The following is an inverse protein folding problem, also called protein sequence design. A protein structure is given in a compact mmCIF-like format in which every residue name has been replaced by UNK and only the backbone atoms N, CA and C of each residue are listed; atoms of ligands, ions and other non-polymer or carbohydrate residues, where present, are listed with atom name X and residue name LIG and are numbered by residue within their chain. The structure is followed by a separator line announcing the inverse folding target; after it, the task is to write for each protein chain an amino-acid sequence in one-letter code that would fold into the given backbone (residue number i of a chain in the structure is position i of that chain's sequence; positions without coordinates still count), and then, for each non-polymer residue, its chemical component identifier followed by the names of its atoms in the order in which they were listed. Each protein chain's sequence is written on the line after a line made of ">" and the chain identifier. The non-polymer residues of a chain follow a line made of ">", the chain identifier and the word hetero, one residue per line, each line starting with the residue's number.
data_IF_755070078661
#
_entry.id   IF_755070078661
#
_cell.length_a   1.000
_cell.length_b   1.000
_cell.length_c   1.000
_cell.angle_alpha   90.00
_cell.angle_beta   90.00
_cell.angle_gamma   90.00
#
_symmetry.space_group_name_H-M   'P 1'
#
loop_
_entity.id
_entity.type
_entity.pdbx_description
1 polymer ?
#
# COMPACT_ATOMS: atom_id res chain seq x y z
N UNK A 1 77.88 33.00 -36.07
CA UNK A 1 77.23 34.08 -35.06
C UNK A 1 75.69 34.15 -34.93
N UNK A 2 75.16 33.99 -34.08
CA UNK A 2 73.64 34.36 -33.80
C UNK A 2 72.76 34.45 -35.20
N UNK A 3 71.54 34.16 -34.59
CA UNK A 3 70.46 33.70 -33.71
C UNK A 3 68.91 33.03 -34.47
N UNK A 4 68.74 32.04 -34.48
CA UNK A 4 67.45 31.44 -33.93
C UNK A 4 65.87 32.54 -34.71
N UNK A 5 64.97 31.87 -34.95
CA UNK A 5 64.04 30.86 -34.87
C UNK A 5 62.48 31.42 -36.04
N UNK A 6 62.02 30.18 -36.54
CA UNK A 6 60.49 30.20 -36.25
C UNK A 6 59.52 30.93 -36.65
N UNK A 7 57.98 30.70 -37.49
CA UNK A 7 57.44 29.49 -38.61
C UNK A 7 56.59 30.31 -39.23
N UNK A 8 56.17 28.87 -39.65
CA UNK A 8 54.40 28.98 -40.64
C UNK A 8 53.73 30.19 -40.46
N UNK A 9 52.53 29.66 -41.35
CA UNK A 9 51.44 28.75 -41.98
C UNK A 9 50.69 28.96 -43.24
N UNK A 10 50.27 28.49 -43.90
CA UNK A 10 49.32 27.75 -44.24
C UNK A 10 47.94 28.49 -44.13
N UNK A 11 47.09 28.30 -45.10
CA UNK A 11 45.62 29.17 -45.26
C UNK A 11 45.07 27.63 -46.14
N UNK A 12 44.62 27.33 -45.44
CA UNK A 12 43.61 25.58 -46.05
C UNK A 12 41.64 25.57 -45.38
N UNK A 13 40.57 26.14 -45.77
CA UNK A 13 39.83 26.43 -45.46
C UNK A 13 38.81 24.98 -45.34
N UNK A 14 38.78 24.21 -44.59
CA UNK A 14 38.11 22.85 -44.23
C UNK A 14 36.45 23.22 -43.47
N UNK A 15 35.35 23.08 -44.62
CA UNK A 15 34.22 22.74 -44.13
C UNK A 15 33.71 21.85 -42.70
N UNK A 16 33.50 22.25 -41.62
CA UNK A 16 33.21 21.98 -40.75
C UNK A 16 31.47 21.41 -40.49
N UNK A 17 31.34 20.26 -40.81
CA UNK A 17 29.90 19.43 -41.05
C UNK A 17 29.50 19.52 -39.26
N UNK A 18 28.46 20.37 -38.62
CA UNK A 18 28.34 20.10 -37.52
C UNK A 18 27.05 19.29 -37.62
N UNK A 19 27.90 17.92 -37.24
CA UNK A 19 26.88 16.67 -36.66
C UNK A 19 26.48 17.76 -35.07
N UNK A 20 24.92 17.81 -34.98
CA UNK A 20 23.73 17.65 -33.77
C UNK A 20 23.68 16.81 -33.39
N UNK A 21 24.43 16.04 -32.71
CA UNK A 21 24.13 15.17 -31.72
C UNK A 21 22.93 15.48 -30.86
N UNK A 22 21.71 15.32 -30.83
CA UNK A 22 20.66 15.86 -29.51
C UNK A 22 20.82 14.24 -28.89
N UNK A 23 20.81 14.45 -27.89
CA UNK A 23 21.12 13.33 -26.89
C UNK A 23 19.53 13.19 -27.27
N UNK A 24 19.01 11.66 -27.20
CA UNK A 24 17.35 11.58 -26.61
C UNK A 24 17.67 11.86 -25.43
N UNK A 25 16.86 13.01 -24.84
CA UNK A 25 16.52 12.75 -23.18
C UNK A 25 15.53 11.69 -22.88
N UNK A 26 15.48 10.35 -22.50
CA UNK A 26 14.82 9.29 -22.31
C UNK A 26 14.40 9.58 -21.06
N UNK A 27 12.82 10.08 -21.36
CA UNK A 27 11.71 10.27 -20.21
C UNK A 27 12.16 9.51 -19.23
N UNK A 28 12.60 10.10 -18.03
CA UNK A 28 13.04 9.67 -16.57
C UNK A 28 11.45 9.17 -16.18
N UNK A 29 11.34 7.48 -16.37
CA UNK A 29 9.90 6.67 -15.84
C UNK A 29 9.23 7.85 -15.07
N UNK A 30 8.17 7.85 -15.11
CA UNK A 30 7.12 8.60 -14.16
C UNK A 30 6.51 7.82 -12.95
N UNK A 31 7.14 8.18 -11.57
CA UNK A 31 6.75 7.66 -10.51
C UNK A 31 5.53 7.54 -10.55
N UNK A 32 4.92 6.28 -9.89
CA UNK A 32 3.93 5.65 -9.43
C UNK A 32 2.78 6.91 -8.58
N UNK A 33 1.28 7.61 -8.97
CA UNK A 33 0.99 7.76 -7.89
C UNK A 33 -0.53 8.00 -8.00
N UNK A 34 -1.33 7.12 -6.95
CA UNK A 34 -2.37 6.78 -6.76
C UNK A 34 -3.59 8.08 -7.19
N UNK A 35 -4.00 8.09 -8.12
CA UNK A 35 -4.81 9.09 -8.48
C UNK A 35 -6.59 9.11 -7.35
N UNK A 36 -6.32 8.09 -7.15
CA UNK A 36 -7.88 7.68 -6.35
C UNK A 36 -7.58 7.64 -5.05
N UNK A 37 -6.43 7.76 -4.09
CA UNK A 37 -6.34 7.82 -3.27
C UNK A 37 -6.43 9.63 -2.68
N UNK A 38 -6.82 9.05 -1.22
CA UNK A 38 -6.66 10.44 -0.43
C UNK A 38 -5.31 10.70 -0.15
N UNK A 39 -5.66 12.33 -0.14
CA UNK A 39 -4.29 12.52 1.13
C UNK A 39 -3.92 13.03 2.67
N UNK A 40 -5.83 12.84 2.91
CA UNK A 40 -5.91 13.56 4.39
C UNK A 40 -7.21 12.43 4.85
N UNK A 41 -6.70 12.06 6.08
CA UNK A 41 -7.77 11.48 6.84
C UNK A 41 -9.13 11.53 6.48
N UNK A 42 -9.90 10.69 6.38
CA UNK A 42 -11.53 10.60 5.83
C UNK A 42 -12.52 10.29 7.01
N UNK A 43 -11.98 9.74 8.63
CA UNK A 43 -11.73 9.89 9.57
C UNK A 43 -11.99 11.52 10.26
N UNK A 44 -13.57 11.45 10.84
CA UNK A 44 -13.84 12.53 11.69
C UNK A 44 -13.29 12.87 13.01
N UNK A 45 -13.09 13.49 13.44
CA UNK A 45 -12.62 13.78 14.80
C UNK A 45 -13.54 13.70 16.07
N UNK A 46 -14.97 13.52 15.62
CA UNK A 46 -15.87 13.14 16.55
C UNK A 46 -16.44 12.11 16.99
N UNK A 47 -15.25 11.01 15.74
CA UNK A 47 -15.47 9.52 15.98
C UNK A 47 -14.20 8.87 16.32
N UNK A 48 -13.44 9.59 16.96
CA UNK A 48 -11.72 8.68 17.12
C UNK A 48 -11.62 8.10 18.25
N UNK A 49 -13.25 8.08 19.14
CA UNK A 49 -12.99 7.30 20.71
C UNK A 49 -13.99 6.74 20.25
N UNK A 50 -14.54 6.38 19.22
CA UNK A 50 -16.14 5.67 19.34
C UNK A 50 -15.75 4.48 18.17
N UNK A 51 -16.83 3.52 18.24
CA UNK A 51 -17.27 2.58 17.60
C UNK A 51 -17.63 3.19 15.58
N UNK A 52 -18.02 4.21 15.78
CA UNK A 52 -18.23 4.80 14.53
C UNK A 52 -16.83 5.33 14.09
N UNK A 53 -16.99 5.90 12.55
CA UNK A 53 -15.55 6.40 11.80
C UNK A 53 -15.15 5.69 10.63
N UNK A 54 -14.05 5.91 10.12
CA UNK A 54 -13.16 4.90 9.05
C UNK A 54 -12.24 3.83 9.42
N UNK A 55 -12.75 2.59 9.01
CA UNK A 55 -11.95 1.62 9.37
C UNK A 55 -11.25 0.83 7.62
N UNK A 56 -9.72 0.85 7.92
CA UNK A 56 -9.24 0.36 6.58
C UNK A 56 -8.53 -0.83 7.09
N UNK A 57 -8.04 -1.37 5.55
CA UNK A 57 -7.81 -3.02 5.81
C UNK A 57 -7.10 -3.22 4.52
N UNK A 58 -6.37 -4.45 4.35
CA UNK A 58 -5.26 -5.06 3.38
C UNK A 58 -6.30 -6.81 3.53
N UNK A 59 -6.37 -7.22 2.50
CA UNK A 59 -6.63 -8.66 2.38
C UNK A 59 -5.47 -9.61 1.67
N UNK A 60 -5.56 -10.61 2.22
CA UNK A 60 -4.56 -12.21 1.50
C UNK A 60 -5.16 -13.32 1.46
N UNK A 61 -4.85 -13.97 0.32
CA UNK A 61 -5.28 -15.05 -0.39
C UNK A 61 -6.27 -15.10 -1.60
N UNK A 62 -6.16 -13.46 -1.85
CA UNK A 62 -6.11 -12.92 -2.77
C UNK A 62 -5.65 -11.22 -2.85
N UNK A 63 -5.46 -10.86 -3.81
CA UNK A 63 -4.91 -9.02 -3.04
C UNK A 63 -6.29 -8.02 -3.16
N UNK A 64 -6.09 -7.12 -1.89
CA UNK A 64 -6.73 -6.63 -2.16
C UNK A 64 -6.96 -5.49 -0.99
N UNK A 65 -8.47 -4.39 -0.81
CA UNK A 65 -8.19 -3.81 0.38
C UNK A 65 -9.91 -3.46 0.53
N UNK A 66 -9.74 -3.38 1.75
CA UNK A 66 -11.27 -2.48 2.54
C UNK A 66 -11.68 -1.58 2.99
N UNK A 67 -12.84 -1.08 2.88
CA UNK A 67 -12.94 0.63 3.70
C UNK A 67 -14.15 0.70 4.07
N UNK A 68 -14.41 0.36 5.74
CA UNK A 68 -15.62 0.24 6.22
C UNK A 68 -15.70 1.84 6.39
N UNK A 69 -17.01 2.56 6.34
CA UNK A 69 -17.37 3.79 6.69
C UNK A 69 -18.91 3.37 8.10
N UNK A 70 -18.67 3.57 9.29
CA UNK A 70 -19.76 3.14 10.07
C UNK A 70 -20.15 4.77 10.54
N UNK A 71 -21.00 5.45 10.11
CA UNK A 71 -21.69 6.63 10.42
C UNK A 71 -20.33 7.82 10.18
N UNK A 72 -19.58 7.95 9.53
CA UNK A 72 -18.82 8.89 9.67
C UNK A 72 -19.22 10.12 8.98
N UNK A 73 -20.13 10.97 10.17
CA UNK A 73 -20.40 11.93 9.84
C UNK A 73 -22.27 12.18 7.93
N UNK A 74 -22.28 10.78 8.10
CA UNK A 74 -23.63 10.42 7.43
C UNK A 74 -24.47 9.21 8.53
N UNK A 75 -25.80 9.05 8.06
CA UNK A 75 -26.17 8.02 8.56
C UNK A 75 -25.89 6.38 7.78
N UNK A 76 -25.30 6.44 7.08
CA UNK A 76 -25.21 5.34 5.90
C UNK A 76 -23.97 3.84 7.11
N UNK A 77 -23.96 3.25 7.03
CA UNK A 77 -23.46 2.08 7.06
C UNK A 77 -22.59 1.28 5.88
N UNK A 78 -21.75 1.64 5.47
CA UNK A 78 -21.12 0.93 4.26
C UNK A 78 -19.61 0.29 4.22
N UNK A 79 -19.17 -0.29 3.49
CA UNK A 79 -17.62 -1.02 2.97
C UNK A 79 -17.86 -0.76 1.72
N UNK A 80 -16.16 -0.72 1.14
CA UNK A 80 -15.72 -0.84 -0.27
C UNK A 80 -14.62 -1.59 0.00
N UNK A 81 -15.27 -2.67 -0.90
CA UNK A 81 -13.73 -3.75 -1.32
C UNK A 81 -12.92 -3.52 -2.33
N UNK A 82 -11.92 -3.49 -3.05
CA UNK A 82 -11.44 -3.65 -3.86
C UNK A 82 -10.44 -5.54 -3.88
N UNK A 83 -10.96 -5.81 -4.31
CA UNK A 83 -10.02 -7.27 -4.77
C UNK A 83 -9.82 -7.77 -6.09
N UNK A 84 -8.47 -7.97 -6.41
CA UNK A 84 -7.99 -8.52 -8.10
C UNK A 84 -8.63 -7.33 -8.72
N UNK A 85 -8.72 -6.09 -8.79
CA UNK A 85 -9.41 -4.90 -9.08
C UNK A 85 -10.73 -4.60 -9.09
N UNK A 86 -11.66 -5.64 -8.65
CA UNK A 86 -12.92 -5.32 -8.52
C UNK A 86 -13.29 -5.01 -7.61
N UNK A 87 -14.57 -3.98 -7.56
CA UNK A 87 -14.73 -3.29 -6.38
C UNK A 87 -16.36 -3.30 -5.87
N UNK A 88 -16.57 -4.15 -5.07
CA UNK A 88 -17.80 -4.41 -4.13
C UNK A 88 -18.11 -2.94 -3.57
N UNK A 89 -19.15 -3.03 -3.82
CA UNK A 89 -19.61 -1.93 -2.40
C UNK A 89 -20.52 -3.05 -1.44
N UNK A 90 -20.67 -3.00 -0.21
CA UNK A 90 -21.13 -3.97 0.98
C UNK A 90 -21.67 -2.61 1.62
N UNK A 91 -22.92 -3.04 2.39
CA UNK A 91 -23.72 -2.65 3.27
C UNK A 91 -24.51 -3.41 4.33
N UNK A 92 -24.57 -2.29 5.35
CA UNK A 92 -25.33 -3.09 6.81
C UNK A 92 -26.31 -2.61 6.84
N UNK A 93 -27.64 -3.21 7.60
CA UNK A 93 -28.68 -2.88 8.26
C UNK A 93 -28.70 -2.39 9.68
N UNK A 94 -27.36 -3.19 9.86
CA UNK A 94 -27.85 -3.30 11.54
C UNK A 94 -27.18 -1.50 12.31
N UNK A 95 -27.32 -1.55 12.89
CA UNK A 95 -27.63 0.49 13.55
C UNK A 95 -26.56 0.05 14.76
N UNK A 96 -25.96 1.10 14.24
CA UNK A 96 -24.74 1.43 15.39
C UNK A 96 -25.27 1.56 16.68
N UNK A 97 -24.88 0.99 18.02
CA UNK A 97 -25.33 1.63 19.23
C UNK A 97 -24.53 2.08 20.53
N UNK A 98 -24.54 3.57 20.52
CA UNK A 98 -23.68 4.18 21.62
C UNK A 98 -23.20 2.82 23.22
N UNK A 99 -22.22 2.94 23.50
CA UNK A 99 -21.22 2.59 24.18
C UNK A 99 -21.45 0.94 24.67
N UNK A 100 -21.98 0.10 23.05
CA UNK A 100 -21.74 -1.16 22.60
C UNK A 100 -20.72 -1.56 21.73
N UNK A 101 -20.35 -2.93 21.34
CA UNK A 101 -19.44 -3.28 20.40
C UNK A 101 -20.09 -3.11 19.49
N UNK A 102 -19.80 -2.86 18.06
CA UNK A 102 -20.10 -2.71 16.57
C UNK A 102 -20.03 -4.05 15.99
N UNK A 103 -21.22 -5.05 15.83
CA UNK A 103 -21.22 -6.10 15.19
C UNK A 103 -21.82 -6.41 13.97
N UNK A 104 -21.23 -6.47 12.38
CA UNK A 104 -22.73 -6.32 11.72
C UNK A 104 -22.34 -7.34 10.48
N UNK A 105 -23.11 -7.76 9.62
CA UNK A 105 -22.63 -8.47 8.72
C UNK A 105 -22.83 -7.26 7.15
N UNK A 106 -22.22 -6.72 6.55
CA UNK A 106 -21.70 -6.64 5.83
C UNK A 106 -22.24 -7.20 4.22
N UNK A 107 -23.13 -6.85 3.24
CA UNK A 107 -23.48 -7.36 2.19
C UNK A 107 -23.71 -6.65 1.46
N UNK A 108 -23.33 -7.79 -0.29
CA UNK A 108 -23.14 -7.23 -1.77
C UNK A 108 -23.23 -8.38 -2.86
N UNK A 109 -22.97 -7.62 -3.94
CA UNK A 109 -22.99 -8.67 -4.96
C UNK A 109 -21.67 -8.47 -5.30
N UNK A 110 -20.82 -9.73 -6.15
CA UNK A 110 -19.84 -9.60 -6.66
C UNK A 110 -20.04 -10.51 -8.07
N UNK A 111 -19.93 -10.01 -9.37
CA UNK A 111 -20.33 -10.68 -10.86
C UNK A 111 -21.70 -11.63 -10.62
N UNK A 112 -22.58 -10.82 -9.83
CA UNK A 112 -23.88 -11.25 -9.18
C UNK A 112 -23.91 -12.38 -8.55
N UNK A 113 -22.76 -12.62 -7.67
CA UNK A 113 -22.79 -13.70 -6.55
C UNK A 113 -22.86 -12.71 -5.03
N UNK A 114 -23.56 -13.80 -4.46
CA UNK A 114 -23.67 -12.22 -2.73
C UNK A 114 -22.38 -12.76 -2.41
N UNK A 115 -21.91 -11.49 -1.57
CA UNK A 115 -20.37 -11.39 -0.59
C UNK A 115 -20.91 -11.31 0.61
N UNK A 116 -20.46 -11.80 1.32
CA UNK A 116 -20.62 -11.23 3.41
C UNK A 116 -19.63 -11.00 3.45
N UNK A 117 -19.58 -10.18 4.89
CA UNK A 117 -18.37 -10.07 6.07
C UNK A 117 -18.56 -9.78 6.84
N UNK A 118 -18.42 -10.36 7.99
CA UNK A 118 -19.38 -9.69 9.05
C UNK A 118 -17.77 -9.08 10.23
N UNK A 119 -17.98 -7.40 10.20
CA UNK A 119 -17.27 -6.46 10.81
C UNK A 119 -17.70 -6.61 11.85
N UNK A 120 -16.86 -6.52 13.05
CA UNK A 120 -16.75 -6.00 14.80
C UNK A 120 -15.46 -5.03 15.07
N UNK A 121 -15.91 -4.65 15.94
CA UNK A 121 -15.59 -3.47 16.78
C UNK A 121 -15.65 -2.97 18.11
N UNK A 122 -14.75 -3.36 18.77
CA UNK A 122 -15.18 -2.58 20.42
C UNK A 122 -15.63 -0.53 20.23
N UNK A 123 -16.85 -0.23 21.54
CA UNK A 123 -16.81 0.73 21.58
C UNK A 123 -16.39 1.80 21.55
N UNK A 124 -14.79 1.65 21.61
CA UNK A 124 -13.99 2.71 21.43
C UNK A 124 -13.11 2.91 19.90
N UNK A 125 -14.04 2.12 19.08
CA UNK A 125 -13.43 1.69 18.16
C UNK A 125 -11.77 1.11 17.81
N UNK A 126 -11.20 0.45 18.84
CA UNK A 126 -10.52 -0.15 19.01
C UNK A 126 -10.60 -1.99 18.78
N UNK A 127 -9.61 -2.47 18.15
CA UNK A 127 -9.52 -4.04 17.96
C UNK A 127 -10.55 -4.35 16.55
N UNK A 128 -10.50 -3.44 15.52
CA UNK A 128 -11.06 -4.18 14.65
C UNK A 128 -10.85 -4.97 13.88
N UNK A 129 -11.78 -6.22 13.61
CA UNK A 129 -11.90 -7.88 12.83
C UNK A 129 -12.89 -7.71 12.27
N UNK A 130 -12.46 -9.03 11.20
CA UNK A 130 -13.45 -9.58 10.36
C UNK A 130 -13.43 -10.58 10.90
N UNK A 131 -14.61 -11.40 11.60
CA UNK A 131 -14.95 -12.66 12.26
C UNK A 131 -15.69 -13.78 11.23
N UNK A 132 -15.94 -13.21 9.92
CA UNK A 132 -16.38 -14.27 9.16
C UNK A 132 -16.75 -13.39 7.29
N UNK A 133 -16.28 -14.65 6.39
CA UNK A 133 -16.15 -14.26 5.35
C UNK A 133 -16.40 -14.58 4.14
N UNK A 134 -17.29 -14.34 3.14
CA UNK A 134 -17.86 -15.36 1.93
C UNK A 134 -17.39 -14.12 0.67
N UNK A 135 -16.53 -14.67 -0.05
CA UNK A 135 -16.45 -14.09 -0.84
C UNK A 135 -15.89 -15.06 -2.53
N UNK A 136 -16.88 -14.98 -3.43
CA UNK A 136 -16.84 -15.88 -4.04
C UNK A 136 -15.91 -16.07 -5.04
N UNK A 137 -15.09 -17.20 -5.17
CA UNK A 137 -13.61 -17.64 -6.18
C UNK A 137 -12.58 -17.04 -5.05
N UNK A 138 -12.35 -16.61 -3.86
CA UNK A 138 -11.28 -15.91 -2.47
C UNK A 138 -11.42 -16.49 -1.99
N UNK A 139 -11.19 -18.14 -1.79
CA UNK A 139 -11.23 -18.71 -0.41
C UNK A 139 -9.76 -18.53 0.25
N UNK A 140 -10.05 -18.20 1.89
CA UNK A 140 -9.32 -18.11 2.70
C UNK A 140 -8.52 -16.58 2.86
N UNK A 141 -9.54 -15.64 2.06
CA UNK A 141 -8.98 -14.18 2.29
C UNK A 141 -9.35 -14.02 3.80
N UNK A 142 -7.80 -13.63 4.23
CA UNK A 142 -7.75 -12.86 5.55
C UNK A 142 -7.47 -11.75 5.36
N UNK A 143 -7.63 -10.72 6.73
CA UNK A 143 -7.78 -9.76 6.76
C UNK A 143 -6.89 -8.79 7.69
N UNK A 144 -6.01 -7.67 7.24
CA UNK A 144 -5.64 -6.92 8.64
C UNK A 144 -6.42 -5.79 8.06
N UNK A 145 -7.29 -5.37 9.85
CA UNK A 145 -7.78 -3.90 9.76
C UNK A 145 -6.94 -2.57 10.89
N UNK A 146 -7.05 -1.49 10.40
CA UNK A 146 -6.96 -0.12 11.64
C UNK A 146 -7.85 0.36 11.68
N UNK A 147 -8.06 0.93 12.29
CA UNK A 147 -9.36 2.36 12.62
C UNK A 147 -7.85 3.37 12.24
N UNK A 148 -8.54 4.30 11.15
CA UNK A 148 -8.56 5.71 10.58
C UNK A 148 -8.67 6.86 11.66
N UNK A 149 -7.67 7.32 12.48
CA UNK A 149 -8.28 8.57 13.16
C UNK A 149 -7.83 10.13 12.20
N UNK A 150 -8.90 11.23 12.73
CA UNK A 150 -9.03 12.04 11.88
C UNK A 150 -7.81 13.14 11.93
N UNK A 151 -6.95 12.54 12.67
CA UNK A 151 -5.23 13.17 12.32
C UNK A 151 -3.90 11.89 11.64
N UNK A 152 -4.77 11.02 11.60
CA UNK A 152 -3.87 10.16 10.90
C UNK A 152 -4.56 9.13 9.66
N UNK A 153 -3.52 9.45 8.93
CA UNK A 153 -3.95 8.84 7.86
C UNK A 153 -3.27 7.36 7.69
N UNK A 154 -4.38 6.91 7.22
CA UNK A 154 -4.15 5.03 7.05
C UNK A 154 -3.92 4.91 5.43
N UNK A 155 -2.88 4.57 4.83
CA UNK A 155 -2.40 4.21 3.41
C UNK A 155 -2.40 3.17 3.38
N UNK A 156 -3.11 1.79 2.33
CA UNK A 156 -3.01 0.33 2.04
C UNK A 156 -2.12 0.03 0.31
N UNK A 157 -1.32 -0.47 0.80
CA UNK A 157 -0.61 -0.90 -0.31
C UNK A 157 -0.56 -2.40 -0.77
N UNK A 158 -0.62 -2.40 -1.76
CA UNK A 158 -0.37 -3.84 -2.48
C UNK A 158 0.98 -4.25 -2.87
N UNK A 159 1.18 -5.39 -2.99
CA UNK A 159 2.94 -5.47 -3.02
C UNK A 159 3.55 -6.98 -4.01
N UNK A 160 4.49 -7.20 -4.19
CA UNK A 160 4.92 -8.70 -4.59
C UNK A 160 6.21 -8.83 -3.97
N UNK A 161 6.73 -9.96 -3.46
CA UNK A 161 8.05 -9.94 -3.00
C UNK A 161 8.36 -11.32 -4.07
N UNK A 162 10.39 -11.38 -3.94
CA UNK A 162 10.78 -12.52 -4.93
C UNK A 162 12.24 -12.94 -3.91
N UNK A 163 12.71 -13.72 -3.93
CA UNK A 163 13.55 -14.21 -3.43
C UNK A 163 14.58 -15.14 -3.59
N UNK A 164 15.92 -14.57 -3.30
CA UNK A 164 17.15 -16.06 -4.31
C UNK A 164 17.06 -17.30 -3.99
N UNK A 165 16.65 -17.71 -3.31
CA UNK A 165 15.59 -19.17 -3.49
C UNK A 165 14.73 -18.95 -3.64
N UNK A 166 14.19 -19.75 -4.36
CA UNK A 166 13.02 -19.48 -5.63
C UNK A 166 11.94 -19.06 -5.21
N UNK A 167 11.33 -18.60 -4.16
CA UNK A 167 9.89 -18.02 -3.42
C UNK A 167 9.84 -16.94 -3.77
N UNK A 168 8.35 -16.61 -4.06
CA UNK A 168 7.59 -15.60 -4.61
C UNK A 168 6.31 -15.34 -4.00
N UNK A 169 5.64 -14.15 -3.83
CA UNK A 169 4.60 -14.02 -2.94
C UNK A 169 3.93 -12.67 -2.69
N UNK A 170 3.13 -12.39 -2.19
CA UNK A 170 2.03 -11.00 -2.41
C UNK A 170 2.26 -10.54 -0.88
N UNK A 171 2.40 -9.61 -0.45
CA UNK A 171 2.61 -8.86 0.62
C UNK A 171 1.50 -7.31 0.59
N UNK A 172 0.51 -7.28 1.80
CA UNK A 172 0.12 -6.12 1.64
C UNK A 172 0.02 -5.27 2.62
N UNK A 173 -0.02 -4.43 2.91
CA UNK A 173 0.60 -3.23 3.97
C UNK A 173 -0.67 -2.08 4.53
N UNK A 174 -0.62 -1.79 5.79
CA UNK A 174 -1.27 -0.82 6.09
C UNK A 174 -0.31 0.33 6.67
N UNK A 175 -0.04 1.50 6.88
CA UNK A 175 0.73 1.94 6.97
C UNK A 175 0.71 3.98 7.41
N UNK A 176 0.67 4.64 8.30
CA UNK A 176 0.51 5.92 8.65
C UNK A 176 1.80 6.75 8.52
N UNK A 177 2.11 7.47 7.65
CA UNK A 177 3.65 8.31 7.93
C UNK A 177 3.43 9.01 9.14
N UNK A 178 2.07 9.72 9.66
CA UNK A 178 2.20 10.53 10.52
C UNK A 178 2.37 10.12 12.09
N UNK A 179 2.27 8.66 12.04
CA UNK A 179 2.22 7.49 13.12
C UNK A 179 3.82 7.11 12.81
N UNK A 180 4.43 6.73 11.64
CA UNK A 180 5.50 6.27 11.55
C UNK A 180 5.47 4.63 11.65
N UNK A 181 4.82 4.36 11.50
CA UNK A 181 4.21 2.66 11.28
C UNK A 181 3.91 2.29 10.24
N UNK A 182 3.83 0.90 10.18
CA UNK A 182 3.62 0.16 9.18
C UNK A 182 3.30 -1.44 9.57
N UNK A 183 2.30 -1.94 9.18
CA UNK A 183 2.08 -3.13 9.30
C UNK A 183 1.62 -4.20 8.44
N UNK A 184 0.97 -5.51 7.93
CA UNK A 184 0.30 -6.17 7.14
C UNK A 184 0.41 -7.67 6.84
N UNK A 185 0.72 -8.18 5.91
CA UNK A 185 0.58 -9.49 6.02
C UNK A 185 1.49 -10.08 4.47
N UNK A 186 2.18 -10.89 4.94
CA UNK A 186 2.52 -11.32 3.34
C UNK A 186 2.46 -12.85 3.39
N UNK A 187 2.48 -13.85 2.12
CA UNK A 187 1.63 -14.90 1.94
C UNK A 187 3.23 -15.13 0.98
N UNK A 188 3.41 -16.46 0.69
CA UNK A 188 4.25 -16.74 -0.32
C UNK A 188 3.00 -17.65 -1.29
N UNK A 189 3.81 -17.75 -2.39
CA UNK A 189 2.95 -18.16 -3.48
C UNK A 189 2.49 -19.61 -3.40
N UNK A 190 0.86 -20.12 -3.37
CA UNK A 190 0.40 -21.21 -3.34
C UNK A 190 0.36 -21.88 -1.94
N UNK A 191 1.24 -20.84 -1.09
CA UNK A 191 1.00 -21.39 0.46
C UNK A 191 -0.46 -21.07 1.22
N UNK A 192 -1.34 -21.71 1.91
CA UNK A 192 -1.83 -21.04 2.89
C UNK A 192 -1.16 -20.23 4.00
N UNK A 193 0.32 -20.56 4.40
CA UNK A 193 0.86 -20.11 5.64
C UNK A 193 1.02 -18.35 5.52
N UNK A 194 0.99 -17.62 6.57
CA UNK A 194 0.54 -16.47 6.52
C UNK A 194 1.78 -15.51 7.66
N UNK A 195 2.55 -14.68 7.10
CA UNK A 195 3.91 -14.02 8.24
C UNK A 195 3.05 -12.43 8.76
N UNK A 196 2.68 -12.46 9.31
CA UNK A 196 2.46 -10.56 9.98
C UNK A 196 3.83 -9.91 9.95
N UNK A 197 3.64 -9.27 9.23
CA UNK A 197 4.92 -7.76 9.15
C UNK A 197 4.66 -6.99 9.86
N UNK A 198 5.52 -5.96 10.06
CA UNK A 198 5.66 -4.50 11.30
C UNK A 198 6.39 -4.40 10.98
N UNK A 199 6.33 -2.60 11.36
CA UNK A 199 7.33 -1.61 12.14
C UNK A 199 7.41 -0.41 11.90
N UNK A 200 8.60 0.16 11.61
CA UNK A 200 8.47 1.68 12.16
C UNK A 200 9.17 1.98 10.89
N UNK A 201 8.60 3.29 10.27
CA UNK A 201 9.18 4.46 9.31
C UNK A 201 9.81 5.25 10.00
N UNK A 202 11.19 5.74 9.25
CA UNK A 202 11.84 6.30 9.29
C UNK A 202 12.43 6.91 8.69
N UNK A 203 12.37 8.33 8.25
CA UNK A 203 13.02 9.25 6.84
C UNK A 203 12.89 8.46 5.73
N UNK A 204 11.38 8.18 5.31
CA UNK A 204 10.87 7.14 4.37
C UNK A 204 11.29 5.79 4.47
N UNK A 205 11.89 5.36 5.11
CA UNK A 205 12.70 3.57 5.04
C UNK A 205 11.94 3.18 6.40
N UNK A 206 11.53 1.62 5.44
CA UNK A 206 10.36 0.88 6.47
C UNK A 206 11.56 0.26 7.06
N UNK A 207 11.77 -0.13 8.37
CA UNK A 207 12.36 -0.81 9.22
C UNK A 207 11.17 -1.81 9.42
N UNK A 208 12.33 -2.79 9.96
CA UNK A 208 11.09 -4.24 10.54
C UNK A 208 11.35 -3.91 12.24
N UNK A 209 10.26 -4.63 13.29
CA UNK A 209 10.77 -4.78 14.25
C UNK A 209 11.87 -5.20 14.91
N UNK A 210 13.50 -5.68 14.36
CA UNK A 210 14.66 -6.00 14.69
C UNK A 210 15.46 -4.42 13.81
N UNK A 211 14.66 -3.55 13.12
CA UNK A 211 15.47 -2.51 13.14
C UNK A 211 16.23 -2.55 11.65
N UNK A 212 16.24 -3.54 10.66
CA UNK A 212 16.56 -3.93 9.86
C UNK A 212 15.54 -3.50 8.52
N UNK A 213 16.54 -2.90 7.55
CA UNK A 213 15.48 -2.09 6.06
C UNK A 213 15.19 -2.56 5.64
N UNK A 214 13.62 -3.30 5.49
CA UNK A 214 12.87 -3.66 4.27
C UNK A 214 12.29 -3.16 2.85
N UNK A 215 12.45 -2.03 3.22
CA UNK A 215 11.95 -1.03 2.04
C UNK A 215 12.17 0.29 1.96
N UNK A 216 11.79 1.14 1.24
CA UNK A 216 11.59 2.68 0.96
C UNK A 216 10.12 3.28 0.43
N UNK A 217 9.70 4.28 1.10
CA UNK A 217 9.01 4.63 0.27
C UNK A 217 8.84 5.92 0.27
N UNK A 218 8.93 5.97 -1.58
CA UNK A 218 9.01 7.22 -2.13
C UNK A 218 7.46 7.11 -2.82
N UNK A 219 7.15 8.63 -2.60
CA UNK A 219 5.55 8.92 -2.81
C UNK A 219 4.56 7.46 -3.09
N UNK A 220 3.78 6.91 -3.51
CA UNK A 220 2.98 5.81 -3.58
C UNK A 220 3.69 4.31 -4.02
N UNK A 221 4.83 4.71 -3.51
CA UNK A 221 5.61 3.12 -4.27
C UNK A 221 6.26 2.61 -2.99
N UNK A 222 6.77 1.45 -2.43
CA UNK A 222 7.42 0.63 -1.62
C UNK A 222 8.37 0.04 -2.96
N UNK A 223 9.88 0.19 -2.37
CA UNK A 223 10.86 -0.57 -3.67
C UNK A 223 12.07 -1.12 -2.41
N UNK A 224 12.35 -1.80 -2.22
CA UNK A 224 13.30 -2.66 -1.55
C UNK A 224 14.35 -3.95 -1.67
N UNK A 225 15.64 -3.90 -1.63
CA UNK A 225 16.25 -5.43 -1.42
C UNK A 225 16.82 -5.45 -0.27
N UNK A 226 16.89 -6.38 0.98
CA UNK A 226 17.19 -6.54 1.91
C UNK A 226 17.66 -8.25 2.20
N UNK A 227 19.12 -8.50 2.57
CA UNK A 227 18.66 -9.92 3.82
C UNK A 227 17.76 -10.37 4.31
N UNK A 228 16.99 -11.71 4.50
CA UNK A 228 16.50 -12.42 5.21
C UNK A 228 17.46 -13.09 6.30
N UNK A 229 16.95 -13.40 7.69
CA UNK A 229 17.59 -14.40 8.41
C UNK A 229 18.56 -15.43 8.09
N UNK A 230 18.53 -16.12 6.66
CA UNK A 230 18.56 -16.92 6.18
C UNK A 230 20.12 -16.50 4.86
N UNK A 231 20.39 -15.58 5.02
CA UNK A 231 21.03 -15.02 3.82
C UNK A 231 20.65 -14.76 2.51
N UNK A 232 19.00 -15.07 2.13
CA UNK A 232 18.11 -15.25 1.28
C UNK A 232 18.39 -13.45 0.33
N UNK A 233 18.01 -12.88 -0.27
CA UNK A 233 18.22 -11.83 -0.68
C UNK A 233 16.76 -11.35 -0.98
N UNK A 234 15.87 -10.84 -0.61
CA UNK A 234 14.44 -10.39 -0.27
C UNK A 234 14.10 -9.52 -1.52
N UNK A 235 13.39 -9.15 -2.55
CA UNK A 235 13.41 -7.87 -3.18
C UNK A 235 12.38 -7.69 -3.53
N UNK A 236 11.02 -6.26 -2.76
CA UNK A 236 10.06 -5.96 -2.84
C UNK A 236 9.75 -4.90 -3.44
N UNK A 237 8.70 -5.22 -4.03
CA UNK A 237 7.63 -3.92 -4.75
C UNK A 237 6.29 -3.87 -4.68
N UNK A 238 5.73 -2.63 -4.62
CA UNK A 238 4.34 -2.33 -4.33
C UNK A 238 4.05 -0.84 -4.43
N UNK A 239 2.70 -0.96 -4.55
CA UNK A 239 1.61 0.28 -5.17
C UNK A 239 0.53 0.66 -4.06
N UNK A 240 0.78 1.72 -3.58
CA UNK A 240 -0.58 2.44 -2.96
C UNK A 240 -1.52 2.15 -3.52
N UNK A 241 -3.03 1.53 -2.56
CA UNK A 241 -4.55 1.17 -3.41
C UNK A 241 -5.24 1.66 -2.88
N UNK A 242 -4.83 2.02 -1.50
CA UNK A 242 -6.17 3.05 -0.41
C UNK A 242 -5.47 4.03 0.17
#
# INVERSE_FOLDING_TARGET
>A
MKKTIISAALLFTVATLLVSSCKKDDAKPQAYVCTTCTTTPDALAVNDASGKGVYKGVLIGSTGTIKFSVQNGTNDITATMVIDNTTVVLTSAVNWVDGQPYVAPFTGTMNGQPVSITFSVQPNGGSPIITSTNIPGHPNADFTLVKETSNALIECFEGTYSTTAPETGTFNILLSRTLGKWGGIAREDNSTDEDDINGDIVNGVLKDDNGNTVGTLSGDEINGSFQDGNGSTVTVTGERTL
#
